data_IF_181928908881
#
_entry.id   IF_181928908881
#
_cell.length_a   1.000
_cell.length_b   1.000
_cell.length_c   1.000
_cell.angle_alpha   90.00
_cell.angle_beta   90.00
_cell.angle_gamma   90.00
#
_symmetry.space_group_name_H-M   'P 1'
#
loop_
_entity.id
_entity.type
_entity.pdbx_description
1 polymer ?
#
# COMPACT_ATOMS: atom_id res chain seq x y z
N UNK A 1 -15.24 -8.57 -6.28
CA UNK A 1 -14.37 -7.45 -5.54
C UNK A 1 -14.60 -5.87 -5.63
N UNK A 2 -15.18 -5.60 -5.18
CA UNK A 2 -16.00 -3.98 -4.76
C UNK A 2 -14.85 -2.76 -5.81
N UNK A 3 -15.53 -1.93 -5.57
CA UNK A 3 -15.29 -0.89 -6.53
C UNK A 3 -13.76 -0.01 -5.54
N UNK A 4 -14.03 0.08 -4.55
CA UNK A 4 -12.77 0.36 -3.31
C UNK A 4 -11.89 -0.75 -3.32
N UNK A 5 -12.15 -1.96 -3.19
CA UNK A 5 -10.87 -2.99 -3.64
C UNK A 5 -10.13 -2.91 -5.35
N UNK A 6 -10.97 -2.62 -5.82
CA UNK A 6 -10.47 -1.87 -7.24
C UNK A 6 -9.27 -1.05 -7.58
N UNK A 7 -10.20 0.49 -6.44
CA UNK A 7 -9.01 1.07 -6.76
C UNK A 7 -7.87 1.26 -5.93
N UNK A 8 -8.08 0.38 -4.59
CA UNK A 8 -7.08 -0.02 -3.73
C UNK A 8 -5.60 -1.06 -4.47
N UNK A 9 -6.22 -2.04 -5.10
CA UNK A 9 -5.71 -2.70 -6.01
C UNK A 9 -4.53 -2.14 -7.50
N UNK A 10 -5.34 -0.98 -7.66
CA UNK A 10 -4.72 0.15 -8.55
C UNK A 10 -3.60 0.72 -8.59
N UNK A 11 -3.71 0.95 -7.09
CA UNK A 11 -2.33 1.65 -6.47
C UNK A 11 -1.76 1.12 -5.98
N UNK A 12 -1.96 -0.08 -5.51
CA UNK A 12 -0.73 -0.82 -5.07
C UNK A 12 0.29 -1.45 -6.19
N UNK A 13 -0.73 -1.90 -7.20
CA UNK A 13 -0.26 -2.25 -9.12
C UNK A 13 0.66 -1.18 -9.44
N UNK A 14 0.67 0.02 -9.02
CA UNK A 14 1.62 1.45 -9.88
C UNK A 14 2.41 1.27 -8.79
N UNK A 15 2.50 0.89 -7.34
CA UNK A 15 3.38 1.15 -6.34
C UNK A 15 4.92 0.17 -6.51
N UNK A 16 4.08 -1.37 -6.67
CA UNK A 16 5.16 -1.84 -7.41
C UNK A 16 6.52 -2.24 -6.67
N UNK A 17 6.63 -2.12 -5.53
CA UNK A 17 8.04 -1.74 -4.76
C UNK A 17 8.83 -3.25 -5.22
N UNK A 18 8.99 -3.95 -5.60
CA UNK A 18 9.40 -5.10 -5.43
C UNK A 18 9.74 -5.44 -7.95
N UNK A 19 9.03 -4.79 -8.67
CA UNK A 19 9.50 -3.95 -9.86
C UNK A 19 8.76 -5.76 -10.34
N UNK A 20 7.83 -6.76 -10.13
CA UNK A 20 6.67 -7.65 -10.63
C UNK A 20 6.58 -7.80 -11.55
N UNK A 21 5.92 -6.28 -12.01
CA UNK A 21 5.08 -5.59 -13.28
C UNK A 21 3.65 -6.05 -13.14
N UNK A 22 3.06 -5.24 -13.82
CA UNK A 22 1.70 -5.02 -13.46
C UNK A 22 0.98 -6.30 -13.12
N UNK A 23 0.83 -7.45 -14.25
CA UNK A 23 -0.16 -8.50 -14.33
C UNK A 23 0.25 -9.41 -12.66
N UNK A 24 1.22 -9.30 -12.22
CA UNK A 24 1.85 -10.15 -11.46
C UNK A 24 1.27 -9.33 -10.09
N UNK A 25 2.09 -7.92 -9.78
CA UNK A 25 1.25 -7.27 -8.92
C UNK A 25 0.07 -6.83 -8.44
N UNK A 26 -0.75 -6.76 -9.90
CA UNK A 26 -2.77 -7.09 -9.98
C UNK A 26 -3.06 -8.14 -9.11
N UNK A 27 -2.18 -9.05 -9.17
CA UNK A 27 -2.89 -10.52 -8.32
C UNK A 27 -2.32 -10.65 -6.92
N UNK A 28 -1.15 -11.00 -6.97
CA UNK A 28 -0.39 -11.01 -5.80
C UNK A 28 -0.89 -9.97 -4.94
N UNK A 29 -0.50 -8.56 -4.69
CA UNK A 29 -1.18 -7.53 -3.76
C UNK A 29 -2.56 -7.40 -3.33
N UNK A 30 -3.38 -8.03 -4.04
CA UNK A 30 -5.03 -8.34 -3.35
C UNK A 30 -4.91 -8.88 -1.97
N UNK A 31 -4.04 -9.98 -2.17
CA UNK A 31 -3.89 -10.42 -0.48
C UNK A 31 -4.15 -9.53 0.67
N UNK A 32 -3.31 -8.09 0.40
CA UNK A 32 -3.24 -7.20 1.26
C UNK A 32 -4.24 -6.09 1.31
N UNK A 33 -5.13 -5.90 0.59
CA UNK A 33 -6.07 -4.88 0.61
C UNK A 33 -7.18 -4.93 1.84
N UNK A 34 -7.76 -5.91 2.60
CA UNK A 34 -8.44 -5.83 3.83
C UNK A 34 -7.99 -5.11 4.59
N UNK A 35 -6.66 -5.53 5.07
CA UNK A 35 -6.04 -4.70 6.24
C UNK A 35 -5.42 -3.74 6.24
N UNK A 36 -5.13 -3.27 4.42
CA UNK A 36 -5.29 -1.77 4.41
C UNK A 36 -6.69 -0.83 4.31
N UNK A 37 -7.11 -1.32 4.10
CA UNK A 37 -8.69 -0.53 4.10
C UNK A 37 -8.77 -0.96 5.73
N UNK A 38 -9.05 -1.40 6.05
CA UNK A 38 -9.15 -1.67 7.65
C UNK A 38 -8.04 -0.41 8.28
N UNK A 39 -6.74 0.17 7.80
CA UNK A 39 -6.00 0.30 8.69
C UNK A 39 -6.05 2.37 8.46
N UNK A 40 -6.50 2.24 6.64
CA UNK A 40 -6.27 3.55 6.68
C UNK A 40 -7.22 4.49 7.18
N UNK A 41 -7.87 4.47 8.39
CA UNK A 41 -8.78 5.17 9.44
C UNK A 41 -7.57 5.99 9.81
N UNK A 42 -6.10 5.47 10.28
CA UNK A 42 -5.18 5.45 11.41
C UNK A 42 -3.64 5.69 10.32
N UNK A 43 -3.35 6.62 10.25
CA UNK A 43 -2.12 6.87 9.32
C UNK A 43 -0.81 6.18 9.61
N UNK A 44 -0.88 6.10 10.92
CA UNK A 44 0.82 5.34 11.66
C UNK A 44 0.07 4.32 11.48
N UNK A 45 -1.34 3.63 11.69
CA UNK A 45 -0.99 2.09 11.35
C UNK A 45 -0.82 1.13 9.75
N UNK A 46 -1.43 2.55 9.17
CA UNK A 46 -1.21 1.86 8.25
C UNK A 46 0.45 2.07 7.46
N UNK A 47 0.90 3.14 7.78
CA UNK A 47 2.39 3.15 7.46
C UNK A 47 3.08 1.87 8.11
N UNK A 48 2.66 1.23 9.75
CA UNK A 48 3.28 0.51 10.04
C UNK A 48 3.13 -0.76 9.00
N UNK A 49 1.93 -0.95 9.02
CA UNK A 49 1.29 -2.44 7.92
C UNK A 49 2.12 -2.28 6.87
N UNK A 50 2.32 -1.50 5.49
CA UNK A 50 2.67 -1.21 4.59
C UNK A 50 4.22 -1.36 5.07
N UNK A 51 5.29 -0.44 6.06
CA UNK A 51 6.55 -1.25 6.17
C UNK A 51 6.24 -2.73 6.45
N UNK A 52 5.26 -3.38 7.26
CA UNK A 52 5.51 -4.90 7.57
C UNK A 52 5.59 -5.99 6.20
N UNK A 53 4.44 -5.36 5.29
CA UNK A 53 4.31 -5.31 4.19
C UNK A 53 5.81 -5.96 3.17
N UNK A 54 6.58 -4.56 3.33
CA UNK A 54 7.87 -4.47 2.50
C UNK A 54 8.89 -4.98 2.95
N UNK A 55 8.62 -5.47 4.53
CA UNK A 55 9.63 -6.07 5.08
C UNK A 55 9.87 -7.60 5.15
N UNK A 56 8.68 -7.86 5.95
CA UNK A 56 8.41 -9.42 6.29
C UNK A 56 7.84 -10.51 5.00
N UNK A 57 7.01 -9.59 4.40
CA UNK A 57 6.27 -10.50 3.04
C UNK A 57 7.36 -10.04 2.00
N UNK A 58 7.73 -8.71 1.73
CA UNK A 58 8.35 -9.01 0.19
C UNK A 58 9.91 -8.80 0.15
N UNK A 59 10.68 -9.24 1.61
CA UNK A 59 11.93 -9.00 2.00
C UNK A 59 12.82 -8.10 1.91
N UNK A 60 12.25 -6.84 1.76
CA UNK A 60 12.67 -5.60 1.23
C UNK A 60 13.14 -4.49 2.15
N UNK A 61 14.16 -3.88 2.37
CA UNK A 61 14.23 -2.87 2.96
C UNK A 61 13.36 -1.41 3.17
N UNK A 62 13.19 -0.85 4.56
CA UNK A 62 12.00 0.22 4.79
C UNK A 62 13.15 0.98 5.54
N UNK A 63 13.73 2.08 5.36
CA UNK A 63 14.33 3.21 6.07
C UNK A 63 13.34 4.44 6.35
N UNK A 64 13.19 4.98 7.67
CA UNK A 64 12.14 5.94 7.46
C UNK A 64 13.23 7.23 7.90
N UNK A 65 14.52 7.03 7.82
CA UNK A 65 15.26 8.14 7.58
C UNK A 65 15.81 8.35 6.41
N UNK A 66 15.74 7.38 5.37
CA UNK A 66 16.05 7.67 4.01
C UNK A 66 15.02 8.53 3.56
N UNK A 67 15.15 9.55 3.12
CA UNK A 67 14.42 10.87 2.36
C UNK A 67 13.27 10.12 1.00
N UNK A 68 13.96 9.64 0.34
CA UNK A 68 13.02 8.29 -0.68
C UNK A 68 11.86 7.89 -0.17
N UNK A 69 12.17 6.71 0.78
CA UNK A 69 11.25 6.29 1.61
C UNK A 69 10.78 6.17 1.99
N UNK A 70 11.10 7.69 2.78
CA UNK A 70 10.17 8.28 3.44
C UNK A 70 8.34 8.56 2.76
N UNK A 71 9.10 9.79 1.49
CA UNK A 71 8.56 10.30 1.02
C UNK A 71 7.15 9.13 -0.21
N UNK A 72 7.95 8.10 -0.11
CA UNK A 72 7.36 7.64 -1.33
C UNK A 72 6.08 6.81 -0.35
N UNK A 73 6.82 6.19 0.96
CA UNK A 73 5.80 5.72 1.78
C UNK A 73 4.59 6.79 2.10
N UNK A 74 4.27 7.98 2.35
CA UNK A 74 3.72 8.72 2.40
C UNK A 74 3.02 9.22 1.69
N UNK A 75 3.31 9.41 0.39
CA UNK A 75 2.86 9.76 -0.92
C UNK A 75 1.55 8.68 -1.42
N UNK A 76 1.85 7.09 -1.19
CA UNK A 76 1.28 5.73 -0.55
C UNK A 76 0.15 5.72 0.15
N UNK A 77 0.87 6.37 1.31
CA UNK A 77 -0.62 6.34 2.20
C UNK A 77 -1.68 7.36 1.98
N UNK A 78 -1.20 8.47 1.71
CA UNK A 78 -1.68 9.68 1.21
C UNK A 78 -3.06 9.35 -0.30
N UNK A 79 -2.45 8.60 -0.82
CA UNK A 79 -3.64 7.79 -2.11
C UNK A 79 -4.40 6.56 -1.75
N UNK A 80 -3.89 5.98 -0.49
CA UNK A 80 -4.99 5.27 0.00
C UNK A 80 -5.94 5.46 1.10
N UNK A 81 -5.50 6.75 1.80
CA UNK A 81 -6.66 7.07 2.77
C UNK A 81 -7.49 7.89 1.85
N UNK A 82 -7.02 8.83 0.55
CA UNK A 82 -8.13 9.20 0.44
C UNK A 82 -9.28 8.76 -0.48
N UNK A 83 -8.94 7.78 -1.33
CA UNK A 83 -9.72 6.51 -1.57
C UNK A 83 -10.67 5.81 -0.57
N UNK A 84 -10.19 5.81 0.50
CA UNK A 84 -10.91 5.25 1.32
C UNK A 84 -11.43 5.95 2.11
N UNK A 85 -11.28 7.12 2.01
CA UNK A 85 -12.42 8.26 3.02
C UNK A 85 -13.56 8.79 1.86
N UNK A 86 -13.22 8.69 0.27
CA UNK A 86 -14.27 9.07 -0.52
C UNK A 86 -15.16 7.79 -0.92
N UNK A 87 -15.66 7.02 -0.54
CA UNK A 87 -16.39 6.03 -0.45
C UNK A 87 -17.20 5.61 0.56
N UNK A 88 -17.19 6.83 2.26
CA UNK A 88 -17.79 6.52 3.16
C UNK A 88 -19.00 7.36 2.98
#
# INVERSE_FOLDING_TARGET
>A
MNELTNKVNDILTKWDPIGVGREMAMDEYKEYIPMIIHYAQDRQKLINHLEKILVDYMGLSYDPYNQRHFEEMQNICDKLIEICKNQK
#
